data_IF_957088216896
#
_entry.id   IF_957088216896
#
_cell.length_a   1.000
_cell.length_b   1.000
_cell.length_c   1.000
_cell.angle_alpha   90.00
_cell.angle_beta   90.00
_cell.angle_gamma   90.00
#
_symmetry.space_group_name_H-M   'P 1'
#
loop_
_entity.id
_entity.type
_entity.pdbx_description
1 polymer ?
#
# COMPACT_ATOMS: atom_id res chain seq x y z
N UNK A 1 9.80 -6.45 1.65
CA UNK A 1 10.86 -6.72 0.55
C UNK A 1 9.86 -7.63 0.06
N UNK A 2 9.11 -7.58 -1.62
CA UNK A 2 8.62 -8.70 -1.85
C UNK A 2 9.48 -9.31 -2.87
N UNK A 3 10.07 -10.85 -2.66
CA UNK A 3 10.90 -11.49 -3.51
C UNK A 3 9.62 -12.05 -4.53
N UNK A 4 9.34 -12.30 -5.46
CA UNK A 4 8.89 -12.77 -7.03
C UNK A 4 8.58 -14.40 -6.54
N UNK A 5 9.74 -14.73 -5.99
CA UNK A 5 10.09 -16.44 -5.74
C UNK A 5 9.54 -16.50 -4.78
N UNK A 6 9.02 -15.93 -3.57
CA UNK A 6 8.75 -16.54 -1.95
C UNK A 6 6.73 -16.58 -2.83
N UNK A 7 6.58 -15.79 -3.48
CA UNK A 7 4.93 -15.05 -3.65
C UNK A 7 4.41 -16.26 -4.96
N UNK A 8 5.43 -16.69 -5.45
CA UNK A 8 5.39 -18.44 -6.42
C UNK A 8 5.22 -17.21 -7.90
N UNK A 9 5.50 -16.04 -8.28
CA UNK A 9 5.42 -14.97 -9.52
C UNK A 9 6.97 -15.02 -10.85
N UNK A 10 7.59 -15.87 -9.89
CA UNK A 10 8.75 -16.03 -10.57
C UNK A 10 8.93 -16.63 -12.35
N UNK A 11 7.70 -17.63 -12.16
CA UNK A 11 7.71 -17.91 -13.24
C UNK A 11 6.81 -17.22 -14.32
N UNK A 12 6.25 -15.84 -13.99
CA UNK A 12 5.77 -15.22 -15.06
C UNK A 12 6.46 -13.97 -15.63
N UNK A 13 7.08 -13.48 -13.75
CA UNK A 13 7.81 -12.23 -14.04
C UNK A 13 9.23 -12.67 -13.91
N UNK A 14 9.84 -11.59 -15.23
CA UNK A 14 11.19 -12.14 -15.72
C UNK A 14 12.56 -10.96 -15.40
N UNK A 15 11.76 -9.99 -14.87
CA UNK A 15 12.56 -9.40 -14.07
C UNK A 15 11.56 -7.81 -13.43
N UNK A 16 11.62 -7.26 -12.38
CA UNK A 16 12.97 -7.89 -11.35
C UNK A 16 12.87 -8.96 -10.90
N UNK A 17 13.70 -9.88 -10.11
CA UNK A 17 12.83 -11.10 -9.07
C UNK A 17 12.65 -10.40 -7.76
N UNK A 18 12.63 -9.02 -7.35
CA UNK A 18 11.51 -8.49 -6.25
C UNK A 18 11.99 -7.31 -6.14
N UNK A 19 11.02 -6.77 -5.39
CA UNK A 19 11.58 -5.20 -5.10
C UNK A 19 10.70 -4.54 -3.44
N UNK A 20 11.05 -3.24 -2.92
CA UNK A 20 10.76 -2.92 -1.92
C UNK A 20 9.41 -2.59 -2.04
N UNK A 21 8.60 -2.81 -2.00
CA UNK A 21 6.72 -2.39 -1.85
C UNK A 21 6.46 -1.41 -0.81
N UNK A 22 7.26 -1.69 0.70
CA UNK A 22 6.86 -1.12 1.59
C UNK A 22 5.60 -1.31 2.37
N UNK A 23 5.13 -1.01 2.78
CA UNK A 23 3.71 -1.05 3.69
C UNK A 23 3.52 -0.05 5.05
N UNK A 24 2.18 0.32 5.10
CA UNK A 24 1.80 0.99 5.79
C UNK A 24 1.13 0.11 7.17
N UNK A 25 1.48 0.62 8.31
CA UNK A 25 1.34 0.16 9.66
C UNK A 25 1.33 1.03 10.58
N UNK A 26 0.52 1.09 11.76
CA UNK A 26 0.61 1.42 13.07
C UNK A 26 -0.67 2.27 14.02
N UNK A 27 -0.99 2.46 14.66
CA UNK A 27 -2.28 2.80 15.51
C UNK A 27 -2.75 4.41 15.01
N UNK A 28 -3.89 4.57 15.24
CA UNK A 28 -4.45 6.43 15.22
C UNK A 28 -4.91 6.54 16.32
N UNK A 29 -4.23 7.47 17.09
CA UNK A 29 -4.48 7.51 18.85
C UNK A 29 -5.44 8.62 18.53
N UNK A 30 -6.71 9.29 18.97
CA UNK A 30 -6.72 10.27 19.51
C UNK A 30 -6.39 11.72 20.29
N UNK A 31 -6.48 12.54 19.94
CA UNK A 31 -6.50 13.44 18.79
C UNK A 31 -5.35 13.14 17.28
N UNK A 32 -5.68 13.00 16.34
CA UNK A 32 -5.15 13.07 15.09
C UNK A 32 -3.78 14.37 14.78
N UNK A 33 -3.07 13.68 14.82
CA UNK A 33 -2.04 14.85 14.16
C UNK A 33 -1.95 15.60 12.86
N UNK A 34 -1.90 16.30 13.07
CA UNK A 34 -1.60 17.45 11.60
C UNK A 34 -1.13 16.91 10.62
N UNK A 35 0.11 16.07 10.79
CA UNK A 35 1.40 15.94 9.63
C UNK A 35 0.55 14.31 9.13
N UNK A 36 -0.22 13.94 10.08
CA UNK A 36 -1.31 12.87 8.88
C UNK A 36 -1.87 13.05 8.23
N UNK A 37 -1.62 12.48 6.47
CA UNK A 37 -2.68 12.70 5.47
C UNK A 37 -3.68 11.95 5.68
N UNK A 38 -4.84 12.87 6.73
CA UNK A 38 -6.05 12.25 7.13
C UNK A 38 -7.01 12.93 6.09
N UNK A 39 -7.87 11.73 5.66
CA UNK A 39 -9.33 12.20 5.06
C UNK A 39 -10.31 12.55 6.37
N UNK A 40 -11.42 13.35 5.81
CA UNK A 40 -12.39 14.00 6.62
C UNK A 40 -13.12 13.12 7.63
N UNK A 41 -13.35 12.37 6.77
CA UNK A 41 -14.28 10.52 7.56
C UNK A 41 -12.99 10.60 8.35
N UNK A 42 -11.81 9.80 8.21
CA UNK A 42 -10.76 9.16 9.62
C UNK A 42 -10.67 10.07 10.91
N UNK A 43 -10.90 11.75 10.53
CA UNK A 43 -10.80 12.60 11.80
C UNK A 43 -12.41 12.35 12.22
N UNK A 44 -13.39 12.56 12.30
CA UNK A 44 -14.65 11.75 12.15
C UNK A 44 -15.00 10.77 13.02
N UNK A 45 -14.25 9.40 12.47
CA UNK A 45 -14.20 7.93 12.83
C UNK A 45 -13.12 8.04 14.19
N UNK A 46 -12.30 8.75 13.80
CA UNK A 46 -11.10 8.54 15.15
C UNK A 46 -12.13 9.33 16.51
N UNK A 47 -12.41 10.30 15.89
CA UNK A 47 -13.07 11.00 17.28
C UNK A 47 -14.46 10.01 17.42
N UNK A 48 -15.65 9.68 17.15
CA UNK A 48 -16.82 9.11 17.18
C UNK A 48 -16.19 7.54 17.91
N UNK A 49 -15.06 6.65 17.54
CA UNK A 49 -14.18 5.86 18.44
C UNK A 49 -13.65 6.51 20.04
N UNK A 50 -13.27 7.27 19.74
CA UNK A 50 -12.88 7.83 21.13
C UNK A 50 -14.38 7.97 22.19
N UNK A 51 -15.36 7.81 22.00
CA UNK A 51 -16.84 7.90 22.56
C UNK A 51 -17.81 7.01 22.50
N UNK A 52 -16.61 6.30 21.89
CA UNK A 52 -17.97 4.65 21.03
C UNK A 52 -16.76 3.79 20.91
N UNK A 53 -16.04 2.98 21.74
CA UNK A 53 -15.23 1.95 21.41
C UNK A 53 -16.18 0.94 20.37
N UNK A 54 -17.13 0.83 20.10
CA UNK A 54 -17.93 -0.17 19.17
C UNK A 54 -17.39 0.27 17.68
N UNK A 55 -17.07 1.50 17.44
CA UNK A 55 -16.73 2.27 16.22
C UNK A 55 -15.34 1.39 15.82
N UNK A 56 -14.94 1.18 15.14
CA UNK A 56 -13.43 0.83 14.74
C UNK A 56 -12.52 2.72 14.68
N UNK A 57 -11.23 2.34 14.96
CA UNK A 57 -10.36 3.26 14.53
C UNK A 57 -10.16 3.33 13.08
N UNK A 58 -9.68 4.72 12.64
CA UNK A 58 -9.01 4.72 11.22
C UNK A 58 -7.61 3.86 11.33
N UNK A 59 -7.78 3.56 9.63
CA UNK A 59 -6.56 2.68 9.40
C UNK A 59 -5.42 3.46 9.04
N UNK A 60 -3.91 2.84 9.15
CA UNK A 60 -3.13 3.27 8.46
C UNK A 60 -2.84 2.61 7.00
N UNK A 61 -3.12 3.66 6.26
CA UNK A 61 -3.29 3.30 4.55
C UNK A 61 -2.46 4.14 3.42
N UNK A 62 -1.85 3.29 3.10
CA UNK A 62 -0.91 4.11 1.56
C UNK A 62 -1.94 5.28 1.32
N UNK A 63 -1.12 6.66 1.10
CA UNK A 63 -1.56 7.72 0.29
C UNK A 63 -1.10 8.25 -0.53
N UNK A 64 0.34 7.63 -0.94
CA UNK A 64 1.29 7.86 -2.35
C UNK A 64 2.21 6.72 -2.81
N UNK A 65 1.62 6.89 -3.53
CA UNK A 65 2.20 5.26 -4.17
C UNK A 65 2.95 5.74 -5.84
N UNK A 66 4.10 5.14 -5.83
CA UNK A 66 4.92 4.77 -7.01
C UNK A 66 5.23 3.70 -7.99
N UNK A 67 5.22 3.91 -8.92
CA UNK A 67 5.26 2.95 -10.01
C UNK A 67 6.54 2.25 -10.09
N UNK A 68 6.30 0.86 -10.79
CA UNK A 68 7.70 -0.06 -10.67
C UNK A 68 7.74 -0.32 -12.48
N UNK A 69 8.92 -0.71 -12.99
CA UNK A 69 8.70 -1.58 -14.37
C UNK A 69 9.11 -2.64 -14.08
N UNK A 70 8.09 -3.55 -14.77
CA UNK A 70 8.12 -4.55 -15.22
C UNK A 70 8.64 -5.92 -16.19
N UNK A 71 9.73 -6.48 -16.07
CA UNK A 71 9.06 -7.80 -17.67
C UNK A 71 8.62 -8.98 -17.45
N UNK A 72 7.77 -9.13 -17.84
CA UNK A 72 6.90 -10.44 -18.01
C UNK A 72 6.74 -11.24 -19.07
N UNK A 73 5.92 -12.37 -19.24
CA UNK A 73 5.50 -13.65 -19.72
C UNK A 73 4.17 -13.36 -20.63
N UNK A 74 3.72 -12.72 -21.15
CA UNK A 74 2.27 -12.53 -21.77
C UNK A 74 1.67 -14.15 -21.59
N UNK A 75 0.45 -14.27 -22.16
CA UNK A 75 -0.34 -15.29 -22.67
C UNK A 75 0.40 -16.10 -23.65
N UNK A 76 0.99 -15.56 -24.28
CA UNK A 76 1.55 -16.19 -25.38
C UNK A 76 3.01 -16.43 -25.64
N UNK A 77 3.46 -15.85 -24.07
CA UNK A 77 5.10 -16.57 -23.71
C UNK A 77 5.89 -15.44 -24.28
N UNK A 78 5.25 -14.09 -24.84
CA UNK A 78 6.46 -12.90 -25.26
C UNK A 78 6.21 -12.30 -24.21
N UNK A 79 7.72 -11.48 -24.46
CA UNK A 79 7.92 -10.71 -23.23
C UNK A 79 7.36 -9.43 -23.61
N UNK A 80 6.69 -8.72 -22.33
CA UNK A 80 6.21 -7.67 -22.38
C UNK A 80 7.12 -6.59 -21.43
N UNK A 81 7.25 -5.33 -21.28
CA UNK A 81 7.54 -4.53 -20.73
C UNK A 81 7.26 -3.55 -20.29
N UNK A 82 6.39 -2.77 -18.95
CA UNK A 82 5.00 -2.75 -18.14
C UNK A 82 5.26 -2.02 -17.24
N UNK A 83 5.26 -0.76 -16.87
CA UNK A 83 5.03 0.01 -15.70
C UNK A 83 3.51 0.06 -15.32
N UNK A 84 3.78 -0.89 -13.91
CA UNK A 84 2.74 -0.86 -13.34
C UNK A 84 2.56 0.04 -12.19
N UNK A 85 1.67 0.44 -11.90
CA UNK A 85 1.07 2.28 -10.92
C UNK A 85 0.81 1.34 -9.78
N UNK A 86 0.75 1.79 -8.45
CA UNK A 86 0.59 1.74 -7.64
C UNK A 86 1.38 0.46 -6.38
N UNK A 87 2.11 0.37 -7.03
CA UNK A 87 3.18 -0.92 -6.89
C UNK A 87 4.22 -0.38 -5.26
N UNK A 88 5.11 0.53 -4.61
CA UNK A 88 5.42 1.13 -3.98
C UNK A 88 4.87 2.31 -2.96
N UNK A 89 5.14 1.67 -1.74
CA UNK A 89 4.55 3.06 -0.80
C UNK A 89 5.17 4.32 -0.97
N UNK A 90 5.18 5.39 -0.95
CA UNK A 90 5.98 6.25 -0.63
C UNK A 90 5.47 7.14 0.87
N UNK A 91 4.10 7.01 0.69
CA UNK A 91 3.46 7.98 1.90
C UNK A 91 2.49 7.37 2.63
N UNK A 92 2.25 7.17 4.22
CA UNK A 92 1.13 6.77 4.55
C UNK A 92 0.44 7.53 5.30
N UNK A 93 -1.27 7.39 5.47
CA UNK A 93 -1.81 8.65 5.85
C UNK A 93 -3.26 7.88 6.46
N UNK A 94 -4.15 8.14 6.84
CA UNK A 94 -5.28 7.93 7.74
C UNK A 94 -6.42 7.57 6.60
N UNK A 95 -6.92 6.74 7.00
CA UNK A 95 -8.04 6.18 5.90
C UNK A 95 -9.34 5.53 6.53
#
# INVERSE_FOLDING_TARGET
YVDFSDVGWNDWIVAPPGYHAFYCHGDCPFPLADHMNSTNHAIVQTLVNSVNANIPKACCVPTELSAISMLYLDENEKVVLKNYQDMVVEGCGKG
#
